data_IF_523326114115
#
_entry.id   IF_523326114115
#
_cell.length_a   1.000
_cell.length_b   1.000
_cell.length_c   1.000
_cell.angle_alpha   90.00
_cell.angle_beta   90.00
_cell.angle_gamma   90.00
#
_symmetry.space_group_name_H-M   'P 1'
#
loop_
_entity.id
_entity.type
_entity.pdbx_description
1 polymer ?
#
# COMPACT_ATOMS: atom_id res chain seq x y z
N UNK A 1 -9.98 14.34 3.01
CA UNK A 1 -8.77 14.97 2.09
C UNK A 1 -8.10 16.69 2.70
N UNK A 2 -9.17 17.30 2.03
CA UNK A 2 -8.62 19.02 2.92
C UNK A 2 -7.75 18.84 4.09
N UNK A 3 -8.51 18.15 5.39
CA UNK A 3 -8.18 17.90 6.76
C UNK A 3 -6.72 17.15 6.34
N UNK A 4 -6.02 16.59 5.52
CA UNK A 4 -4.54 15.85 5.15
C UNK A 4 -3.93 16.83 4.52
N UNK A 5 -3.91 17.22 3.56
CA UNK A 5 -3.28 17.76 2.31
C UNK A 5 -3.95 18.95 2.82
N UNK A 6 -4.71 19.86 3.08
CA UNK A 6 -5.28 21.27 2.80
C UNK A 6 -5.60 21.61 1.29
N UNK A 7 -6.64 22.48 1.35
CA UNK A 7 -7.33 22.76 -0.38
C UNK A 7 -6.02 22.91 -1.49
N UNK A 8 -6.54 22.34 -2.38
CA UNK A 8 -5.74 22.76 -3.48
C UNK A 8 -4.28 21.72 -4.07
N UNK A 9 -3.97 21.30 -2.83
CA UNK A 9 -2.56 19.91 -2.62
C UNK A 9 -3.05 18.75 -2.88
N UNK A 10 -4.27 18.36 -3.09
CA UNK A 10 -4.68 17.14 -3.97
C UNK A 10 -5.61 17.31 -5.17
N UNK A 11 -5.90 15.98 -5.63
CA UNK A 11 -6.54 15.64 -6.95
C UNK A 11 -7.75 14.57 -6.20
N UNK A 12 -8.68 14.51 -7.55
CA UNK A 12 -9.73 12.95 -7.45
C UNK A 12 -9.67 12.77 -9.11
N UNK A 13 -9.58 11.57 -8.83
CA UNK A 13 -10.11 10.55 -10.02
C UNK A 13 -11.35 9.46 -9.91
N UNK A 14 -12.20 9.76 -10.60
CA UNK A 14 -13.26 8.50 -10.56
C UNK A 14 -13.29 8.02 -11.53
N UNK A 15 -13.38 6.73 -11.57
CA UNK A 15 -13.10 5.62 -12.36
C UNK A 15 -11.52 4.85 -11.99
N UNK A 16 -11.43 3.80 -12.99
CA UNK A 16 -10.79 2.94 -12.81
C UNK A 16 -9.41 3.36 -13.85
N UNK A 17 -8.39 3.98 -13.36
CA UNK A 17 -7.24 4.10 -14.40
C UNK A 17 -6.00 4.48 -13.63
N UNK A 18 -4.94 3.55 -14.30
CA UNK A 18 -3.27 2.93 -13.42
C UNK A 18 -2.57 4.71 -14.04
N UNK A 19 -3.31 5.42 -14.70
CA UNK A 19 -2.32 6.73 -14.89
C UNK A 19 -2.15 7.60 -13.81
N UNK A 20 -2.85 7.24 -12.42
CA UNK A 20 -2.30 7.81 -11.22
C UNK A 20 -1.08 7.69 -10.66
N UNK A 21 -0.55 6.34 -10.84
CA UNK A 21 0.66 5.90 -10.28
C UNK A 21 1.71 6.58 -11.60
N UNK A 22 1.44 7.13 -12.79
CA UNK A 22 2.79 7.93 -13.55
C UNK A 22 3.02 9.38 -13.66
N UNK A 23 1.50 9.98 -13.13
CA UNK A 23 0.78 11.52 -13.04
C UNK A 23 2.59 12.31 -12.04
N UNK A 24 3.54 11.68 -11.95
CA UNK A 24 4.27 12.76 -10.59
C UNK A 24 3.57 12.78 -9.18
N UNK A 25 2.62 11.56 -8.72
CA UNK A 25 2.03 11.91 -7.83
C UNK A 25 2.85 10.75 -6.71
N UNK A 26 3.57 11.24 -5.39
CA UNK A 26 4.20 10.53 -4.60
C UNK A 26 2.94 9.74 -3.55
N UNK A 27 2.07 9.93 -3.23
CA UNK A 27 0.92 9.06 -2.96
C UNK A 27 -0.56 9.05 -3.70
N UNK A 28 -0.71 8.08 -3.62
CA UNK A 28 -2.24 7.51 -3.67
C UNK A 28 -2.97 7.00 -3.48
N UNK A 29 -3.91 7.38 -2.27
CA UNK A 29 -5.29 6.64 -1.99
C UNK A 29 -6.57 6.33 -2.71
N UNK A 30 -6.92 5.02 -2.57
CA UNK A 30 -7.37 4.14 -3.21
C UNK A 30 -8.53 3.93 -2.33
N UNK A 31 -10.07 4.26 -2.27
CA UNK A 31 -11.11 3.91 -1.62
C UNK A 31 -12.20 3.24 -2.36
N UNK A 32 -12.45 2.40 -1.29
CA UNK A 32 -12.98 1.19 -1.94
C UNK A 32 -14.43 1.34 -0.88
N UNK A 33 -15.81 0.06 -0.95
CA UNK A 33 -16.62 0.03 -0.25
C UNK A 33 -18.20 -0.87 -0.54
N UNK A 34 -19.51 -0.12 -0.20
CA UNK A 34 -20.59 -1.05 -0.93
C UNK A 34 -20.62 -0.53 -2.20
N UNK A 35 -20.65 -2.04 -3.01
CA UNK A 35 -20.89 -1.41 -4.40
C UNK A 35 -19.69 -0.96 -5.17
N UNK A 36 -18.69 -0.40 -4.38
CA UNK A 36 -17.84 0.47 -5.12
C UNK A 36 -16.34 -0.54 -5.33
N UNK A 37 -16.77 -0.84 -6.98
CA UNK A 37 -15.33 -1.91 -7.40
C UNK A 37 -14.29 -1.41 -7.03
N UNK A 38 -13.56 -1.75 -6.23
CA UNK A 38 -12.40 -1.96 -5.75
C UNK A 38 -11.49 -3.10 -6.30
N UNK A 39 -12.37 -3.90 -6.34
CA UNK A 39 -12.46 -5.53 -7.60
C UNK A 39 -12.19 -5.21 -8.79
N UNK A 40 -13.33 -3.94 -9.22
CA UNK A 40 -13.28 -3.74 -10.68
C UNK A 40 -11.64 -2.83 -11.10
N UNK A 41 -11.18 -2.32 -9.92
CA UNK A 41 -10.50 -1.47 -10.02
C UNK A 41 -9.41 -2.89 -10.94
N UNK A 42 -8.91 -4.08 -9.71
CA UNK A 42 -7.74 -4.57 -9.73
C UNK A 42 -8.22 -5.44 -10.96
N UNK A 43 -9.46 -6.34 -11.12
CA UNK A 43 -9.81 -6.40 -12.52
C UNK A 43 -9.27 -5.96 -13.82
N UNK A 44 -9.13 -4.55 -13.66
CA UNK A 44 -8.77 -3.94 -14.88
C UNK A 44 -7.57 -4.33 -15.37
N UNK A 45 -7.37 -4.34 -16.61
CA UNK A 45 -6.20 -5.31 -17.08
C UNK A 45 -4.28 -4.21 -15.99
N UNK A 46 -3.78 -5.12 -15.43
CA UNK A 46 -2.21 -4.60 -15.03
C UNK A 46 -1.84 -3.24 -14.04
N UNK A 47 -3.60 -3.15 -13.15
CA UNK A 47 -3.79 -2.36 -12.02
C UNK A 47 -2.73 -2.92 -10.71
N UNK A 48 -2.97 -3.88 -10.69
CA UNK A 48 -1.93 -4.48 -9.76
C UNK A 48 -0.65 -4.34 -9.51
N UNK A 49 0.17 -4.49 -10.87
CA UNK A 49 1.08 -4.49 -11.31
C UNK A 49 1.59 -3.06 -11.32
N UNK A 50 0.87 -2.19 -11.81
CA UNK A 50 1.24 -0.44 -12.23
C UNK A 50 1.26 -0.25 -10.64
N UNK A 51 0.48 -0.54 -9.73
CA UNK A 51 0.44 0.00 -8.44
C UNK A 51 1.70 -1.03 -7.52
N UNK A 52 2.26 -2.03 -7.11
CA UNK A 52 2.88 -2.63 -7.18
C UNK A 52 4.31 -1.67 -7.57
N UNK A 53 4.57 -1.54 -9.32
CA UNK A 53 5.46 -0.74 -9.56
C UNK A 53 5.89 0.40 -8.99
N UNK A 54 5.16 1.54 -8.66
CA UNK A 54 5.23 2.56 -8.37
C UNK A 54 5.23 2.70 -6.80
N UNK A 55 4.66 1.56 -6.20
CA UNK A 55 5.50 1.41 -4.64
C UNK A 55 6.77 1.19 -4.85
N UNK A 56 7.25 0.15 -5.51
CA UNK A 56 8.72 -0.25 -5.70
C UNK A 56 9.41 0.95 -5.77
N UNK A 57 8.91 1.97 -7.06
CA UNK A 57 10.02 2.90 -7.38
C UNK A 57 10.03 4.17 -6.29
N UNK A 58 9.44 3.71 -5.08
CA UNK A 58 9.53 5.09 -4.15
C UNK A 58 7.97 5.80 -3.63
N UNK A 59 7.31 5.20 -4.46
CA UNK A 59 5.92 5.67 -3.80
C UNK A 59 5.22 5.14 -3.50
N UNK A 60 4.00 5.58 -2.62
CA UNK A 60 3.37 5.01 -1.41
C UNK A 60 1.91 5.56 -1.76
N UNK A 61 1.46 3.78 -1.11
CA UNK A 61 -0.75 3.59 -1.60
C UNK A 61 -1.56 3.70 -0.12
N UNK A 62 -2.11 3.83 -0.22
CA UNK A 62 -3.32 3.33 0.84
C UNK A 62 -4.60 2.74 -0.04
N UNK A 63 -4.26 1.53 0.37
CA UNK A 63 -5.30 1.31 -0.18
C UNK A 63 -6.73 0.68 0.90
N UNK A 64 -8.09 1.17 0.81
CA UNK A 64 -8.77 1.23 2.02
C UNK A 64 -10.04 0.33 1.23
N UNK A 65 -10.85 -0.18 1.62
CA UNK A 65 -12.25 -1.32 1.18
C UNK A 65 -13.30 -1.60 2.56
N UNK A 66 -13.60 -0.88 2.39
CA UNK A 66 -14.82 -1.33 3.72
C UNK A 66 -16.25 -1.84 3.02
N UNK A 67 -15.61 -3.28 2.60
CA UNK A 67 -16.80 -4.26 1.63
C UNK A 67 -18.22 -5.08 2.36
N UNK A 68 -19.16 -4.24 2.35
CA UNK A 68 -20.31 -5.37 2.81
C UNK A 68 -21.13 -5.99 2.11
N UNK A 69 -20.85 -5.97 0.58
CA UNK A 69 -21.86 -6.96 -0.17
C UNK A 69 -21.02 -8.10 -0.53
N UNK A 70 -19.91 -8.58 -0.18
CA UNK A 70 -19.34 -9.65 -0.17
C UNK A 70 -18.25 -10.01 0.87
N UNK A 71 -18.15 -11.04 1.08
CA UNK A 71 -17.19 -11.98 1.99
C UNK A 71 -15.92 -12.71 0.94
N UNK A 72 -16.31 -12.62 -0.25
CA UNK A 72 -14.53 -13.15 -0.98
C UNK A 72 -13.55 -12.55 -0.48
N UNK A 73 -12.64 -12.94 -0.43
CA UNK A 73 -11.29 -12.45 0.04
C UNK A 73 -10.69 -12.27 -1.60
N UNK A 74 -10.00 -10.98 -1.32
CA UNK A 74 -9.25 -9.72 -2.05
C UNK A 74 -8.22 -9.48 -2.13
N UNK A 75 -6.88 -10.27 -2.74
CA UNK A 75 -5.99 -9.60 -3.15
C UNK A 75 -5.67 -8.18 -3.28
N UNK A 76 -4.99 -7.63 -2.69
CA UNK A 76 -4.55 -5.96 -2.61
C UNK A 76 -3.47 -5.83 -3.34
N UNK A 77 -2.74 -7.15 -3.32
CA UNK A 77 -1.18 -7.09 -3.43
C UNK A 77 -0.33 -7.28 -2.39
N UNK A 78 0.90 -7.38 -2.55
CA UNK A 78 1.90 -7.31 -1.62
C UNK A 78 1.86 -8.33 -0.30
N UNK A 79 1.22 -9.63 -0.89
CA UNK A 79 0.92 -10.33 0.02
C UNK A 79 -0.07 -10.03 1.07
N UNK A 80 -0.79 -8.98 0.83
CA UNK A 80 -2.20 -8.77 1.48
C UNK A 80 -3.54 -9.06 0.99
N UNK A 81 -4.49 -9.39 1.92
CA UNK A 81 -5.35 -9.88 1.41
C UNK A 81 -6.72 -9.19 2.40
N UNK A 82 -7.84 -8.74 2.07
CA UNK A 82 -8.98 -8.38 2.66
C UNK A 82 -10.03 -9.41 2.72
N UNK A 83 -10.18 -9.38 3.38
CA UNK A 83 -11.64 -10.94 4.12
C UNK A 83 -12.94 -9.76 4.59
N UNK A 84 -13.58 -9.71 3.91
CA UNK A 84 -14.72 -10.01 4.61
C UNK A 84 -15.65 -10.96 4.71
N UNK A 85 -16.55 -10.34 5.98
CA UNK A 85 -17.69 -11.52 6.41
C UNK A 85 -18.21 -11.21 8.08
N UNK A 86 -16.98 -10.39 8.82
CA UNK A 86 -17.30 -9.58 9.74
C UNK A 86 -17.00 -8.57 10.55
N UNK A 87 -17.93 -7.62 10.46
CA UNK A 87 -17.91 -6.36 10.49
C UNK A 87 -17.07 -5.85 12.25
N UNK A 88 -16.31 -4.97 12.03
CA UNK A 88 -15.24 -4.50 13.66
C UNK A 88 -16.45 -3.56 13.81
N UNK A 89 -17.09 -3.70 15.32
CA UNK A 89 -17.76 -2.83 15.67
C UNK A 89 -16.32 -1.54 16.25
N UNK A 90 -15.57 -1.91 16.55
CA UNK A 90 -14.53 -1.42 17.37
C UNK A 90 -13.43 -0.93 16.53
N UNK A 91 -12.13 -0.35 16.96
CA UNK A 91 -11.23 0.12 16.23
C UNK A 91 -10.27 1.01 17.66
N UNK A 92 -8.82 -0.08 17.55
CA UNK A 92 -7.85 0.42 18.55
C UNK A 92 -6.53 1.10 17.68
N UNK A 93 -5.92 1.72 17.85
CA UNK A 93 -4.34 2.05 17.58
C UNK A 93 -3.69 0.50 18.23
N UNK A 94 -2.20 -0.24 17.38
CA UNK A 94 -1.49 -0.68 18.44
C UNK A 94 -0.42 0.28 18.26
N UNK A 95 0.89 -0.47 19.30
CA UNK A 95 1.90 0.18 19.07
C UNK A 95 2.24 1.08 17.97
N UNK A 96 2.41 0.50 16.89
CA UNK A 96 2.80 0.66 15.79
C UNK A 96 2.15 1.70 15.02
N UNK A 97 0.81 2.08 15.63
CA UNK A 97 -0.12 2.88 15.02
C UNK A 97 -0.04 4.22 15.82
N UNK A 98 0.55 3.99 17.14
CA UNK A 98 0.62 5.03 17.94
C UNK A 98 1.84 5.89 17.57
N UNK A 99 3.08 4.98 17.67
CA UNK A 99 4.38 5.20 16.72
C UNK A 99 4.54 6.25 15.58
N UNK A 100 3.27 5.54 14.59
CA UNK A 100 3.14 6.24 13.28
C UNK A 100 2.28 7.51 13.60
N UNK A 101 2.21 8.02 14.98
CA UNK A 101 1.28 9.18 14.96
C UNK A 101 -0.19 9.62 14.57
N UNK A 102 -1.02 8.03 14.81
CA UNK A 102 -2.18 7.75 14.18
C UNK A 102 -2.91 8.61 15.05
N UNK A 103 -2.62 8.74 16.69
CA UNK A 103 -3.51 9.32 17.52
C UNK A 103 -3.43 10.40 17.76
N UNK A 104 -2.62 11.42 17.06
CA UNK A 104 -2.58 12.68 17.15
C UNK A 104 -3.31 13.87 16.86
N UNK A 105 -4.10 15.09 17.08
CA UNK A 105 -4.59 16.08 16.35
C UNK A 105 -6.28 15.69 16.96
N UNK A 106 -6.30 15.06 17.92
CA UNK A 106 -7.45 14.75 18.52
C UNK A 106 -7.78 13.47 18.62
N UNK A 107 -7.23 12.32 17.54
CA UNK A 107 -7.71 11.14 16.93
C UNK A 107 -8.12 9.78 18.29
N UNK A 108 -7.00 10.42 19.27
CA UNK A 108 -7.59 9.58 20.04
C UNK A 108 -7.05 8.33 19.93
N UNK A 109 -7.00 6.63 21.05
CA UNK A 109 -5.97 5.52 20.62
C UNK A 109 -7.24 4.47 20.24
N UNK A 110 -8.43 4.68 20.39
CA UNK A 110 -9.75 3.62 19.99
C UNK A 110 -10.84 4.20 20.01
N UNK A 111 -11.70 3.85 18.94
CA UNK A 111 -13.17 4.06 18.03
C UNK A 111 -14.40 2.83 18.72
N UNK A 112 -15.19 3.27 18.57
CA UNK A 112 -16.40 2.37 18.31
C UNK A 112 -17.41 2.86 17.62
N UNK A 113 -18.54 1.99 16.97
CA UNK A 113 -19.20 2.34 15.89
C UNK A 113 -19.94 1.32 15.72
N UNK A 114 -21.33 1.37 15.14
CA UNK A 114 -21.99 -0.25 14.52
C UNK A 114 -21.24 -0.78 13.39
N UNK A 115 -19.88 -0.29 12.74
CA UNK A 115 -19.46 -0.31 11.68
C UNK A 115 -18.07 0.00 11.63
N UNK A 116 -16.89 0.04 12.51
CA UNK A 116 -15.33 0.19 12.37
C UNK A 116 -14.72 0.16 11.44
N UNK A 117 -14.84 -1.25 11.00
CA UNK A 117 -14.49 -1.81 9.43
C UNK A 117 -15.33 -2.97 9.39
N UNK A 118 -15.89 -3.46 7.74
CA UNK A 118 -16.25 -4.40 6.86
C UNK A 118 -15.49 -5.33 6.76
N UNK A 119 -14.01 -4.60 6.33
CA UNK A 119 -13.14 -6.21 6.11
C UNK A 119 -11.84 -6.28 7.31
N UNK A 120 -11.18 -7.15 7.36
CA UNK A 120 -9.60 -7.41 7.89
C UNK A 120 -8.74 -7.68 7.02
N UNK A 121 -7.77 -7.51 7.30
CA UNK A 121 -6.39 -7.38 6.59
C UNK A 121 -5.86 -9.20 6.86
N UNK A 122 -5.57 -9.59 6.28
CA UNK A 122 -4.76 -11.23 6.24
C UNK A 122 -3.51 -11.08 5.55
N UNK A 123 -2.71 -11.62 6.36
CA UNK A 123 -1.56 -11.69 5.23
C UNK A 123 -1.52 -13.45 4.70
N UNK A 124 -1.87 -13.05 3.70
CA UNK A 124 -2.07 -14.63 2.47
C UNK A 124 -0.87 -15.44 2.45
N UNK A 125 0.32 -14.80 2.39
CA UNK A 125 1.77 -15.49 2.59
C UNK A 125 2.30 -14.99 3.44
N UNK A 126 2.76 -15.65 4.59
CA UNK A 126 3.08 -15.37 5.97
C UNK A 126 4.82 -14.95 5.91
N UNK A 127 4.80 -15.64 4.62
CA UNK A 127 6.58 -15.60 4.53
C UNK A 127 6.87 -13.95 3.90
N UNK A 128 6.11 -13.41 3.40
CA UNK A 128 6.18 -12.22 2.23
C UNK A 128 5.66 -10.81 3.35
N UNK A 129 4.85 -11.21 4.81
CA UNK A 129 4.85 -10.22 5.47
C UNK A 129 5.35 -10.40 6.77
N UNK A 130 5.91 -11.30 7.23
CA UNK A 130 6.48 -11.47 8.56
C UNK A 130 8.09 -10.84 8.93
N UNK A 131 7.56 -9.82 9.58
CA UNK A 131 8.45 -8.95 9.83
C UNK A 131 8.48 -7.90 8.52
N UNK A 132 7.88 -7.53 7.93
CA UNK A 132 7.94 -6.42 6.74
C UNK A 132 6.62 -5.62 6.59
N UNK A 133 5.54 -6.09 7.59
CA UNK A 133 4.38 -5.20 8.08
C UNK A 133 4.15 -5.07 9.18
N UNK A 134 3.51 -3.57 9.30
CA UNK A 134 2.91 -3.76 10.91
C UNK A 134 1.43 -3.54 10.90
N UNK A 135 0.63 -3.99 11.61
CA UNK A 135 -0.77 -3.82 11.81
C UNK A 135 -0.63 -2.13 12.91
N UNK A 136 -1.69 -1.43 12.15
CA UNK A 136 -1.84 0.09 12.93
C UNK A 136 -3.22 0.09 13.68
N UNK A 137 -3.99 -0.34 13.25
CA UNK A 137 -5.51 -0.47 13.61
C UNK A 137 -5.62 -1.81 13.90
N UNK A 138 -6.26 -2.30 14.93
CA UNK A 138 -7.13 -3.79 15.07
C UNK A 138 -8.46 -3.39 15.47
N UNK A 139 -9.30 -3.99 15.09
CA UNK A 139 -10.79 -4.34 15.31
C UNK A 139 -10.79 -5.65 16.10
N UNK A 140 -12.28 -5.95 16.83
CA UNK A 140 -12.83 -6.81 17.23
C UNK A 140 -12.63 -7.97 16.33
N UNK A 141 -12.63 -7.86 15.11
CA UNK A 141 -12.68 -8.94 13.96
C UNK A 141 -11.63 -9.49 13.36
N UNK A 142 -10.57 -8.70 13.58
CA UNK A 142 -9.29 -8.70 13.25
C UNK A 142 -8.23 -7.55 12.73
N UNK A 143 -7.32 -7.81 12.24
CA UNK A 143 -6.24 -6.16 11.44
C UNK A 143 -6.88 -5.57 11.17
N UNK A 144 -7.20 -4.20 10.64
CA UNK A 144 -8.23 -3.42 9.96
C UNK A 144 -7.41 -2.52 9.33
N UNK A 145 -5.93 -1.90 9.80
CA UNK A 145 -4.67 -1.50 8.66
C UNK A 145 -3.73 -1.82 8.91
N UNK A 146 -3.04 -2.28 7.86
CA UNK A 146 -1.67 -2.97 7.45
C UNK A 146 -1.00 -2.72 6.73
N UNK A 147 0.26 -2.45 6.96
CA UNK A 147 1.16 -1.71 5.94
C UNK A 147 2.56 -1.98 5.85
N UNK A 148 3.24 -1.42 5.26
CA UNK A 148 4.76 -1.99 4.81
C UNK A 148 5.61 -1.16 3.95
N UNK A 149 6.98 -1.35 3.98
CA UNK A 149 7.52 -0.82 2.98
C UNK A 149 7.72 -2.19 1.95
N UNK A 150 7.98 -1.70 0.68
CA UNK A 150 7.82 -2.67 -0.90
C UNK A 150 8.89 -1.77 -1.64
N UNK A 151 9.75 -2.34 -1.61
CA UNK A 151 11.04 -1.85 -2.20
C UNK A 151 11.67 -0.59 -1.79
N UNK A 152 11.78 0.92 -2.64
CA UNK A 152 11.74 1.90 -1.89
C UNK A 152 10.41 2.80 -1.52
N UNK A 153 9.36 2.46 -1.64
CA UNK A 153 7.96 2.97 -1.06
C UNK A 153 7.62 2.43 -0.09
N UNK A 154 6.04 2.60 0.03
CA UNK A 154 5.36 2.27 1.36
C UNK A 154 3.40 1.99 0.52
N UNK A 155 3.22 1.12 1.30
CA UNK A 155 1.88 0.33 0.63
C UNK A 155 1.17 0.26 2.00
N UNK A 156 -0.26 0.57 2.46
CA UNK A 156 -0.89 0.23 3.13
C UNK A 156 -2.41 0.00 2.87
N UNK A 157 -2.59 -1.25 3.33
CA UNK A 157 -3.97 -1.80 3.29
C UNK A 157 -5.22 -1.45 3.90
N UNK A 158 -6.18 -1.39 3.91
CA UNK A 158 -7.26 -1.53 5.13
C UNK A 158 -8.96 -2.04 4.72
N UNK A 159 -9.71 -2.27 6.08
CA UNK A 159 -10.80 -2.33 5.74
C UNK A 159 -11.89 -1.72 6.62
N UNK A 160 -11.72 -0.52 7.13
CA UNK A 160 -12.17 1.10 8.03
C UNK A 160 -13.18 1.58 6.52
N UNK A 161 -14.40 1.53 7.38
CA UNK A 161 -14.87 2.42 6.96
C UNK A 161 -15.48 3.71 6.83
N UNK A 162 -16.05 4.49 6.38
CA UNK A 162 -15.84 5.79 6.07
C UNK A 162 -15.86 6.68 7.73
N UNK A 163 -15.36 7.36 7.91
CA UNK A 163 -15.17 8.07 9.50
C UNK A 163 -16.59 8.59 9.98
N UNK A 164 -17.62 8.92 9.27
CA UNK A 164 -18.91 8.98 9.67
C UNK A 164 -19.53 7.67 10.64
N UNK A 165 -19.25 6.18 10.63
CA UNK A 165 -19.67 5.16 10.96
C UNK A 165 -18.72 4.91 12.03
N UNK A 166 -17.73 6.24 12.88
CA UNK A 166 -17.28 6.15 13.84
C UNK A 166 -17.47 6.66 15.25
N UNK A 167 -17.19 6.72 16.26
CA UNK A 167 -17.60 7.48 17.51
C UNK A 167 -16.29 7.36 18.18
N UNK A 168 -15.51 8.15 18.84
CA UNK A 168 -16.29 9.79 18.56
C UNK A 168 -15.93 10.48 17.39
N UNK A 169 -16.94 11.29 17.08
CA UNK A 169 -16.98 11.69 15.25
C UNK A 169 -15.60 12.21 14.53
N UNK A 170 -15.52 13.08 15.48
CA UNK A 170 -14.49 14.06 15.67
C UNK A 170 -12.81 13.61 15.85
N UNK A 171 -12.83 12.54 16.28
CA UNK A 171 -11.68 11.93 16.45
C UNK A 171 -11.24 10.71 15.44
N UNK A 172 -12.93 10.31 14.77
CA UNK A 172 -11.94 9.39 13.46
C UNK A 172 -12.18 9.99 12.29
N UNK A 173 -12.33 11.56 12.29
CA UNK A 173 -11.96 12.21 10.87
C UNK A 173 -10.48 12.87 10.94
N UNK A 174 -10.22 13.08 12.38
CA UNK A 174 -8.93 12.94 12.91
C UNK A 174 -7.94 11.56 12.42
N UNK A 175 -8.23 10.71 12.32
CA UNK A 175 -7.60 9.54 12.63
C UNK A 175 -7.33 9.09 10.62
N UNK A 176 -8.45 9.68 9.99
CA UNK A 176 -8.24 9.29 8.82
C UNK A 176 -7.11 10.60 8.18
N UNK A 177 -7.26 11.65 8.64
CA UNK A 177 -6.20 12.55 8.06
C UNK A 177 -5.01 11.92 8.66
N UNK A 178 -5.05 11.57 9.85
CA UNK A 178 -3.53 11.26 10.54
C UNK A 178 -2.82 10.10 9.29
N UNK A 179 -4.01 8.79 8.92
CA UNK A 179 -3.54 8.14 8.05
C UNK A 179 -3.20 8.60 6.91
N UNK A 180 -3.86 9.15 6.02
CA UNK A 180 -3.43 9.79 5.14
C UNK A 180 -1.99 10.33 4.81
N UNK A 181 -1.65 11.15 5.84
CA UNK A 181 -0.54 12.33 6.10
C UNK A 181 0.26 10.83 6.36
N UNK A 182 0.23 10.26 7.31
CA UNK A 182 1.52 9.37 7.83
C UNK A 182 1.66 8.62 6.23
N UNK A 183 0.83 8.01 5.72
CA UNK A 183 1.30 7.33 3.97
C UNK A 183 1.83 7.86 3.14
N UNK A 184 1.28 9.42 2.96
CA UNK A 184 1.74 10.43 2.45
C UNK A 184 3.37 10.33 2.45
N UNK A 185 3.41 10.71 3.35
CA UNK A 185 5.13 11.29 3.97
C UNK A 185 5.97 10.39 3.87
N UNK A 186 5.68 9.22 3.48
CA UNK A 186 6.54 7.87 3.32
C UNK A 186 6.64 7.65 1.43
N UNK A 187 5.48 8.90 1.05
CA UNK A 187 5.92 8.77 -0.67
C UNK A 187 7.22 9.84 -1.06
N UNK A 188 8.00 9.18 -1.84
CA UNK A 188 8.99 10.22 -2.39
C UNK A 188 8.25 10.34 -3.76
N UNK A 189 8.15 11.54 -4.15
CA UNK A 189 7.92 11.57 -5.50
C UNK A 189 8.18 10.84 -6.92
N UNK A 190 7.58 10.29 -7.50
CA UNK A 190 8.40 9.24 -8.39
C UNK A 190 8.67 10.17 -9.71
N UNK A 191 9.56 11.14 -9.15
CA UNK A 191 10.39 11.69 -10.65
C UNK A 191 11.10 11.49 -11.37
N UNK A 192 10.88 10.85 -12.31
CA UNK A 192 11.39 10.44 -13.69
C UNK A 192 12.84 10.36 -14.04
N UNK A 193 13.48 9.51 -13.14
CA UNK A 193 15.02 9.34 -12.68
C UNK A 193 14.97 7.65 -12.93
N UNK A 194 15.13 7.29 -13.96
CA UNK A 194 15.29 5.73 -14.69
C UNK A 194 16.04 4.97 -13.09
N UNK A 195 15.58 4.76 -12.34
CA UNK A 195 16.02 3.61 -11.63
C UNK A 195 16.26 2.73 -12.14
N UNK A 196 16.53 2.20 -13.15
CA UNK A 196 17.51 1.25 -14.00
C UNK A 196 17.51 0.10 -12.89
N UNK A 197 16.55 -1.01 -13.09
CA UNK A 197 16.81 -2.29 -12.26
C UNK A 197 18.19 -2.43 -12.09
N UNK A 198 19.03 -2.51 -11.25
CA UNK A 198 20.41 -3.40 -11.44
C UNK A 198 20.29 -4.19 -10.41
N UNK A 199 19.50 -5.41 -11.88
CA UNK A 199 20.10 -6.84 -12.12
C UNK A 199 21.03 -6.75 -13.06
N UNK A 200 21.14 -5.37 -14.23
CA UNK A 200 21.55 -5.55 -15.30
C UNK A 200 22.78 -5.73 -15.39
N UNK A 201 23.73 -4.72 -14.33
CA UNK A 201 25.18 -4.38 -13.83
C UNK A 201 25.87 -5.51 -13.87
N UNK A 202 25.59 -6.34 -13.24
CA UNK A 202 26.60 -7.88 -12.82
C UNK A 202 26.30 -8.47 -14.07
N UNK A 203 24.88 -8.83 -14.74
CA UNK A 203 24.78 -9.50 -15.95
C UNK A 203 25.89 -9.36 -16.48
N UNK A 204 26.32 -7.64 -17.05
CA UNK A 204 26.82 -7.56 -18.50
C UNK A 204 28.65 -7.29 -17.50
N UNK A 205 28.88 -7.45 -16.18
CA UNK A 205 30.33 -7.90 -15.77
C UNK A 205 30.58 -8.84 -16.46
N UNK A 206 29.75 -9.90 -15.73
CA UNK A 206 29.95 -11.22 -16.01
C UNK A 206 30.21 -11.58 -17.38
N UNK A 207 29.14 -11.09 -18.38
CA UNK A 207 29.12 -11.54 -19.51
C UNK A 207 30.64 -11.09 -20.40
N UNK A 208 30.92 -9.68 -20.33
CA UNK A 208 32.36 -9.30 -20.23
C UNK A 208 33.72 -9.74 -19.69
N UNK A 209 33.78 -10.34 -18.69
CA UNK A 209 34.49 -10.76 -17.94
C UNK A 209 34.57 -12.38 -18.97
N UNK A 210 33.93 -13.46 -19.09
CA UNK A 210 33.26 -14.37 -19.32
C UNK A 210 33.87 -14.21 -20.71
N UNK A 211 33.68 -13.06 -21.80
CA UNK A 211 34.42 -13.09 -22.98
C UNK A 211 35.59 -12.78 -23.18
N UNK A 212 36.16 -11.90 -22.24
CA UNK A 212 37.46 -11.51 -22.33
C UNK A 212 38.57 -12.99 -22.07
N UNK A 213 37.86 -13.49 -20.98
CA UNK A 213 38.48 -14.84 -20.52
C UNK A 213 38.58 -16.30 -21.92
N UNK A 214 37.24 -16.01 -22.35
CA UNK A 214 37.11 -16.73 -23.63
C UNK A 214 38.06 -16.39 -24.53
N UNK A 215 38.07 -15.03 -24.84
CA UNK A 215 39.52 -14.94 -25.89
C UNK A 215 40.65 -14.97 -25.37
N UNK A 216 40.95 -14.56 -24.42
CA UNK A 216 42.77 -15.18 -23.82
C UNK A 216 42.43 -16.89 -24.21
N UNK A 217 41.56 -17.64 -24.07
CA UNK A 217 41.69 -18.94 -23.95
C UNK A 217 41.76 -19.31 -25.15
N UNK A 218 41.36 -18.87 -26.26
CA UNK A 218 41.24 -19.05 -27.71
C UNK A 218 42.71 -19.08 -28.55
N UNK A 219 43.55 -17.99 -27.91
CA UNK A 219 45.08 -17.39 -28.01
C UNK A 219 45.79 -18.35 -28.23
N UNK A 220 45.77 -19.57 -26.63
CA UNK A 220 46.80 -20.34 -26.17
C UNK A 220 46.54 -21.75 -26.85
N UNK A 221 44.99 -22.14 -27.66
CA UNK A 221 44.82 -23.04 -28.13
C UNK A 221 45.95 -23.00 -29.83
N UNK A 222 46.14 -21.62 -30.27
CA UNK A 222 47.04 -21.88 -31.33
C UNK A 222 47.89 -21.94 -31.61
N UNK A 223 49.07 -22.27 -30.63
CA UNK A 223 50.56 -22.61 -30.11
C UNK A 223 50.91 -24.25 -29.78
N UNK A 224 49.86 -24.89 -30.17
CA UNK A 224 50.13 -26.49 -30.14
C UNK A 224 50.28 -26.99 -31.86
#
# INVERSE_FOLDING_TARGET
MNTAFGSGNWSAFYGFSDSVFGGGNSFVYLEGGDGAGIADFFASANTRTALESFVLAGGAVFVNAARNDTSTPFDVGFGLTLVGANYSDTGSLTSAGIEAGLGSNGAGTAWSGSSFGHDYVVCAFEAACEGNVSTFVTGDSGDIVVGGRFGDGYFVAGGQTLPYFHQPSEGAAALRANQLNFVASLGTSVGGSGVVPEPASWAMLIAGFGLTGAALRRRRAVFA
#
